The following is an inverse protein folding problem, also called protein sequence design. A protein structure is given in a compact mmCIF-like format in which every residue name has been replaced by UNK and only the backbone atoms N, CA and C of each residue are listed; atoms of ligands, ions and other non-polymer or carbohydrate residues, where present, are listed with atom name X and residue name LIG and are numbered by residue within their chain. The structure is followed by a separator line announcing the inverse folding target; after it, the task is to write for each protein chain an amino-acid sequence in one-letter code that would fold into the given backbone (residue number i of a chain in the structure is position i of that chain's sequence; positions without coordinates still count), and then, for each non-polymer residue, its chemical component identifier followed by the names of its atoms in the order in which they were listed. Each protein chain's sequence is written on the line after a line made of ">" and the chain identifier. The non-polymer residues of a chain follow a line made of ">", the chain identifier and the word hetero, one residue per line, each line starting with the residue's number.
data_IF_728316605119
#
_entry.id   IF_728316605119
#
_cell.length_a   1.000
_cell.length_b   1.000
_cell.length_c   1.000
_cell.angle_alpha   90.00
_cell.angle_beta   90.00
_cell.angle_gamma   90.00
#
_symmetry.space_group_name_H-M   'P 1'
#
loop_
_entity.id
_entity.type
_entity.pdbx_description
1 polymer ?
#
# COMPACT_ATOMS: atom_id res chain seq x y z
N UNK A 1 4.72 -14.28 -20.98
CA UNK A 1 3.95 -12.66 -21.36
C UNK A 1 5.55 -12.03 -20.51
N UNK A 2 6.01 -11.85 -20.66
CA UNK A 2 7.35 -11.11 -19.96
C UNK A 2 6.65 -9.72 -19.83
N UNK A 3 6.22 -8.94 -18.38
CA UNK A 3 6.07 -7.87 -18.22
C UNK A 3 7.46 -7.21 -17.94
N UNK A 4 7.80 -6.03 -18.26
CA UNK A 4 8.94 -5.06 -17.72
C UNK A 4 8.48 -4.27 -16.87
N UNK A 5 9.21 -3.23 -16.24
CA UNK A 5 8.93 -1.98 -15.66
C UNK A 5 10.32 -1.65 -15.74
N UNK A 6 11.35 -2.21 -16.36
CA UNK A 6 12.49 -1.35 -16.93
C UNK A 6 12.37 -0.02 -16.66
N UNK A 7 13.33 0.79 -16.48
CA UNK A 7 13.27 2.11 -16.18
C UNK A 7 12.20 2.86 -14.97
N UNK A 8 11.26 2.49 -14.95
CA UNK A 8 10.34 2.81 -13.68
C UNK A 8 10.69 2.98 -12.48
N UNK A 9 10.47 4.18 -11.88
CA UNK A 9 10.56 4.54 -10.23
C UNK A 9 9.28 4.31 -9.87
N UNK A 10 10.02 3.11 -8.15
CA UNK A 10 8.30 2.95 -7.65
C UNK A 10 8.42 3.35 -6.16
N UNK A 11 7.24 3.95 -5.46
CA UNK A 11 7.77 4.42 -4.27
C UNK A 11 6.30 3.24 -3.39
N UNK A 12 7.12 2.57 -2.61
CA UNK A 12 6.00 1.30 -1.93
C UNK A 12 6.51 1.78 -0.37
N UNK A 13 5.15 2.22 0.38
CA UNK A 13 5.10 2.53 1.57
C UNK A 13 4.61 1.22 2.66
N UNK A 14 5.20 0.76 3.80
CA UNK A 14 5.38 -0.24 4.59
C UNK A 14 5.83 -1.83 4.11
N UNK A 15 7.20 -1.08 3.25
CA UNK A 15 7.59 -2.06 2.13
C UNK A 15 8.77 -3.10 3.34
N UNK A 16 8.83 -2.70 4.44
CA UNK A 16 9.81 -4.16 5.05
C UNK A 16 9.64 -5.09 5.56
N UNK A 17 8.27 -5.01 5.75
CA UNK A 17 7.51 -6.55 5.65
C UNK A 17 6.40 -7.08 4.87
N UNK A 18 5.75 -8.47 5.32
CA UNK A 18 4.12 -8.53 4.46
C UNK A 18 4.21 -8.65 3.48
N UNK A 19 3.04 -7.75 2.89
CA UNK A 19 2.52 -7.60 1.78
C UNK A 19 3.24 -6.63 1.15
N UNK A 20 3.77 -5.26 1.66
CA UNK A 20 4.59 -4.23 1.26
C UNK A 20 5.85 -4.70 0.69
N UNK A 21 6.65 -5.75 1.30
CA UNK A 21 7.90 -6.30 0.96
C UNK A 21 7.82 -7.39 -0.12
N UNK A 22 6.42 -8.27 -0.49
CA UNK A 22 5.91 -8.47 -1.47
C UNK A 22 5.80 -8.03 -2.75
N UNK A 23 5.10 -6.88 -2.96
CA UNK A 23 5.05 -5.98 -3.74
C UNK A 23 5.79 -5.44 -4.15
N UNK A 24 6.99 -5.12 -3.19
CA UNK A 24 8.39 -4.61 -3.39
C UNK A 24 9.16 -5.72 -4.66
N UNK A 25 9.20 -6.56 -3.95
CA UNK A 25 9.68 -7.84 -4.48
C UNK A 25 9.44 -8.26 -5.97
N UNK A 26 8.23 -7.90 -5.82
CA UNK A 26 7.53 -8.28 -7.43
C UNK A 26 7.95 -7.47 -8.22
N UNK A 27 7.79 -5.81 -7.95
CA UNK A 27 8.33 -4.58 -8.55
C UNK A 27 9.55 -4.83 -9.23
N UNK A 28 10.95 -5.70 -8.15
CA UNK A 28 12.20 -5.39 -8.37
C UNK A 28 12.41 -6.21 -9.52
N UNK A 29 12.04 -7.64 -9.83
CA UNK A 29 12.03 -8.45 -10.59
C UNK A 29 11.05 -7.78 -11.86
N UNK A 30 10.33 -7.39 -11.82
CA UNK A 30 9.85 -6.65 -13.01
C UNK A 30 11.04 -5.52 -13.81
N UNK A 31 11.64 -5.22 -13.12
CA UNK A 31 13.06 -4.35 -13.65
C UNK A 31 12.66 -2.72 -12.87
N UNK A 32 11.69 -2.87 -11.64
CA UNK A 32 11.21 -1.11 -11.45
C UNK A 32 12.75 -0.81 -10.19
N UNK A 33 12.98 0.31 -10.27
CA UNK A 33 13.58 0.99 -9.33
C UNK A 33 12.88 1.25 -7.78
N UNK A 34 13.28 0.89 -6.89
CA UNK A 34 12.28 0.98 -5.75
C UNK A 34 12.79 1.99 -4.81
N UNK A 35 11.77 2.80 -4.01
CA UNK A 35 12.14 3.63 -2.75
C UNK A 35 11.43 2.73 -1.73
N UNK A 36 11.93 1.98 -0.89
CA UNK A 36 10.96 1.34 -0.33
C UNK A 36 11.08 2.17 1.46
N UNK A 37 9.73 2.67 2.05
CA UNK A 37 10.00 3.35 3.40
C UNK A 37 9.23 2.83 4.22
N UNK A 38 9.16 2.71 5.32
CA UNK A 38 8.54 1.79 6.50
C UNK A 38 9.04 2.85 7.50
N UNK A 39 8.65 2.52 8.75
CA UNK A 39 8.56 2.82 10.07
C UNK A 39 9.56 2.48 10.97
N UNK A 40 9.84 1.02 10.49
CA UNK A 40 10.60 0.00 10.91
C UNK A 40 11.80 -0.23 9.84
N UNK A 41 13.17 0.35 10.72
CA UNK A 41 14.49 0.56 9.84
C UNK A 41 15.39 -0.69 9.61
N UNK A 42 15.18 -1.79 10.93
CA UNK A 42 15.66 -3.24 10.50
C UNK A 42 15.34 -3.80 9.46
N UNK A 43 14.01 -3.78 9.38
CA UNK A 43 13.57 -4.49 8.82
C UNK A 43 13.66 -3.50 6.97
N UNK A 44 13.66 -2.42 6.87
CA UNK A 44 13.90 -2.06 5.72
C UNK A 44 15.61 -2.56 5.62
N UNK A 45 16.39 -2.63 6.48
CA UNK A 45 17.58 -2.67 6.24
C UNK A 45 17.89 -4.18 5.37
N UNK A 46 16.95 -5.12 5.54
CA UNK A 46 16.68 -6.67 5.39
C UNK A 46 16.54 -6.50 3.90
N UNK A 47 14.82 -6.23 4.00
CA UNK A 47 14.24 -5.70 2.63
C UNK A 47 15.21 -5.52 1.28
N UNK A 48 16.08 -3.92 1.93
CA UNK A 48 17.37 -3.62 1.09
C UNK A 48 18.02 -4.69 0.50
N UNK A 49 18.87 -5.43 1.63
CA UNK A 49 19.56 -6.04 1.17
C UNK A 49 19.47 -7.29 0.67
N UNK A 50 17.87 -7.74 0.62
CA UNK A 50 17.69 -9.30 0.04
C UNK A 50 17.29 -8.40 -1.22
N UNK A 51 16.84 -7.23 -1.66
CA UNK A 51 16.74 -6.93 -3.08
C UNK A 51 18.28 -6.56 -3.96
N UNK A 52 18.98 -6.26 -3.10
CA UNK A 52 20.29 -5.83 -3.47
C UNK A 52 20.89 -6.91 -4.29
N UNK A 53 20.75 -7.73 -3.19
CA UNK A 53 21.51 -9.26 -3.57
C UNK A 53 21.17 -9.90 -4.72
N UNK A 54 20.38 -9.59 -6.10
CA UNK A 54 19.04 -9.89 -6.51
C UNK A 54 19.63 -8.59 -7.89
N UNK A 55 20.19 -7.98 -7.80
CA UNK A 55 20.56 -6.91 -8.38
C UNK A 55 19.56 -6.00 -8.33
N UNK A 56 18.25 -5.79 -7.88
CA UNK A 56 18.11 -4.88 -7.90
C UNK A 56 18.44 -2.86 -8.00
N UNK A 57 18.00 -2.35 -8.36
CA UNK A 57 18.25 -0.68 -7.62
C UNK A 57 17.25 -0.31 -6.22
N UNK A 58 17.46 -0.40 -5.38
CA UNK A 58 16.68 -0.28 -4.47
C UNK A 58 17.46 1.19 -3.49
N UNK A 59 16.33 1.92 -3.12
CA UNK A 59 16.89 2.69 -1.92
C UNK A 59 15.71 2.52 -0.45
N UNK A 60 16.19 3.00 0.65
CA UNK A 60 15.38 2.94 1.86
C UNK A 60 15.42 4.51 2.27
N UNK A 61 14.08 4.32 3.18
CA UNK A 61 13.55 5.55 4.26
C UNK A 61 12.77 5.38 5.31
N UNK A 62 13.49 5.31 6.41
CA UNK A 62 12.83 4.86 7.60
C UNK A 62 12.23 6.00 8.15
N UNK A 63 10.90 6.18 8.46
CA UNK A 63 10.36 7.38 9.15
C UNK A 63 8.75 6.69 8.92
N UNK A 64 8.09 8.08 10.40
CA UNK A 64 6.34 7.86 10.25
C UNK A 64 5.85 8.90 9.08
N UNK A 65 5.26 7.88 8.27
CA UNK A 65 4.11 9.24 7.53
C UNK A 65 3.21 9.67 7.68
N UNK A 66 2.45 9.59 8.94
CA UNK A 66 1.79 10.28 9.75
C UNK A 66 2.54 11.65 10.09
N UNK A 67 3.65 11.95 10.25
CA UNK A 67 4.57 13.52 10.25
C UNK A 67 3.90 13.68 8.83
N UNK A 68 3.85 15.26 9.46
CA UNK A 68 3.30 16.38 8.11
C UNK A 68 4.47 16.62 7.13
N UNK A 69 5.64 15.91 7.51
CA UNK A 69 6.88 16.57 6.48
C UNK A 69 7.26 15.46 6.17
N UNK A 70 7.21 14.40 6.10
CA UNK A 70 7.98 12.69 6.03
C UNK A 70 7.55 12.52 4.56
N UNK A 71 6.10 12.89 4.26
CA UNK A 71 5.48 12.70 2.77
C UNK A 71 5.98 13.20 1.42
N UNK A 72 6.82 14.39 1.76
CA UNK A 72 7.30 15.24 1.22
C UNK A 72 8.39 14.83 0.63
N UNK A 73 9.09 14.63 1.94
CA UNK A 73 10.95 14.00 1.80
C UNK A 73 11.26 13.14 1.17
N UNK A 74 10.65 11.77 1.46
CA UNK A 74 10.26 10.54 0.49
C UNK A 74 10.04 10.72 -0.75
N UNK A 75 9.45 11.78 -1.59
CA UNK A 75 8.86 12.08 -3.03
C UNK A 75 10.18 13.06 -3.25
N UNK A 76 10.55 13.60 -2.49
CA UNK A 76 11.57 14.04 -3.37
C UNK A 76 13.16 13.11 -3.42
N UNK A 77 13.45 12.53 -2.47
CA UNK A 77 14.31 11.28 -2.38
C UNK A 77 13.78 10.67 -3.45
N UNK A 78 12.85 10.14 -3.87
CA UNK A 78 12.53 8.89 -5.12
C UNK A 78 12.40 9.66 -6.14
N UNK A 79 12.46 11.30 -6.77
CA UNK A 79 12.94 11.83 -7.34
C UNK A 79 14.72 12.41 -7.82
N UNK A 80 15.33 12.21 -6.48
CA UNK A 80 16.63 12.63 -6.56
C UNK A 80 17.30 11.60 -6.77
N UNK A 81 16.86 10.58 -6.36
CA UNK A 81 17.71 8.94 -6.88
C UNK A 81 17.41 8.73 -7.84
N UNK A 82 16.07 8.53 -8.53
CA UNK A 82 15.93 7.77 -10.00
C UNK A 82 15.48 9.04 -11.00
N UNK A 83 14.95 9.63 -10.49
CA UNK A 83 14.76 11.19 -11.64
C UNK A 83 13.18 10.60 -12.20
N UNK A 84 12.42 9.90 -11.27
CA UNK A 84 10.91 9.66 -12.23
C UNK A 84 10.29 9.61 -10.78
N UNK A 85 8.82 9.68 -10.94
CA UNK A 85 7.65 9.02 -10.00
C UNK A 85 6.54 8.45 -10.79
N UNK A 86 7.05 7.04 -11.19
CA UNK A 86 6.16 6.45 -12.13
C UNK A 86 5.03 5.28 -11.33
N UNK A 87 5.65 5.30 -10.18
CA UNK A 87 4.91 4.05 -9.56
C UNK A 87 4.60 4.59 -8.36
N UNK A 88 3.43 4.73 -7.24
CA UNK A 88 3.38 5.20 -6.29
C UNK A 88 2.11 4.19 -5.37
N UNK A 89 2.63 3.00 -4.72
CA UNK A 89 1.76 2.08 -3.64
C UNK A 89 1.81 2.50 -1.84
N UNK A 90 0.37 3.40 -2.16
CA UNK A 90 0.31 3.50 -0.21
C UNK A 90 0.10 1.94 0.38
N UNK A 91 0.46 1.01 0.49
CA UNK A 91 0.25 -0.06 1.54
C UNK A 91 0.37 0.00 2.54
N UNK A 92 1.29 1.45 3.61
CA UNK A 92 1.64 1.14 4.98
C UNK A 92 0.06 1.47 5.34
N UNK A 93 0.11 0.78 6.41
CA UNK A 93 -1.13 0.46 7.54
C UNK A 93 -0.60 -0.70 8.56
N UNK A 94 -1.70 -0.38 9.90
CA UNK A 94 -2.39 -0.93 10.64
C UNK A 94 -3.26 -1.33 11.41
N UNK A 95 -4.15 -2.18 12.00
CA UNK A 95 -4.99 -2.01 13.24
C UNK A 95 -5.18 -1.40 14.75
N UNK A 96 -5.77 -0.74 14.64
CA UNK A 96 -6.23 -0.52 16.29
C UNK A 96 -7.70 -0.76 16.34
N UNK A 97 -7.74 -2.08 17.11
CA UNK A 97 -9.27 -2.71 16.74
C UNK A 97 -10.25 -2.74 18.34
N UNK A 98 -11.39 -1.95 18.33
CA UNK A 98 -12.41 -1.72 19.65
C UNK A 98 -13.46 -1.62 19.11
N UNK A 99 -14.24 -2.27 19.61
CA UNK A 99 -15.98 -1.88 19.57
C UNK A 99 -15.89 -0.75 19.61
N UNK A 100 -17.42 0.03 19.22
CA UNK A 100 -17.64 1.96 19.06
C UNK A 100 -17.68 2.28 20.29
N UNK A 101 -18.15 1.83 21.64
CA UNK A 101 -18.44 1.81 22.74
C UNK A 101 -17.34 2.11 23.53
N UNK A 102 -15.91 1.75 23.19
CA UNK A 102 -15.02 1.49 23.58
C UNK A 102 -13.40 2.20 22.71
N UNK A 103 -13.81 2.48 22.03
CA UNK A 103 -13.31 3.51 20.76
C UNK A 103 -12.53 4.70 21.36
N UNK A 104 -11.48 4.97 21.57
CA UNK A 104 -11.30 6.52 21.69
C UNK A 104 -11.19 7.38 20.16
N UNK A 105 -11.26 8.75 20.67
CA UNK A 105 -10.60 9.67 19.77
C UNK A 105 -9.13 9.50 18.98
N UNK A 106 -8.11 9.43 19.67
CA UNK A 106 -7.36 8.85 19.53
C UNK A 106 -6.72 7.71 18.69
N UNK A 107 -7.65 6.66 18.54
CA UNK A 107 -7.84 5.48 18.09
C UNK A 107 -8.15 5.93 16.91
N UNK A 108 -9.47 6.73 17.08
CA UNK A 108 -9.80 6.65 15.41
C UNK A 108 -8.81 7.87 14.51
N UNK A 109 -8.70 8.63 15.19
CA UNK A 109 -7.95 9.35 14.60
C UNK A 109 -6.39 8.98 14.05
N UNK A 110 -5.64 8.14 15.00
CA UNK A 110 -4.53 7.44 13.98
C UNK A 110 -5.06 6.61 12.78
N UNK A 111 -6.04 5.91 12.97
CA UNK A 111 -6.71 4.93 11.38
C UNK A 111 -6.73 6.17 10.70
N UNK A 112 -7.53 7.15 10.33
CA UNK A 112 -7.42 7.96 9.62
C UNK A 112 -6.02 8.92 9.27
N UNK A 113 -5.62 8.82 10.04
CA UNK A 113 -3.98 9.48 9.99
C UNK A 113 -3.23 8.58 8.75
N UNK A 114 -3.22 7.58 9.30
CA UNK A 114 -2.28 6.34 7.95
C UNK A 114 -3.11 5.95 7.31
N UNK A 115 -4.13 5.72 6.97
CA UNK A 115 -4.81 5.27 5.83
C UNK A 115 -5.50 6.23 5.17
N UNK A 116 -6.02 7.20 5.37
CA UNK A 116 -5.98 8.61 4.52
C UNK A 116 -5.18 9.72 4.65
N UNK A 117 -4.78 10.47 5.74
CA UNK A 117 -3.85 11.95 5.76
C UNK A 117 -2.52 11.22 5.08
N UNK A 118 -2.13 10.50 5.23
CA UNK A 118 -0.38 10.29 5.01
C UNK A 118 -0.77 9.99 3.50
N UNK A 119 -1.21 8.77 2.93
CA UNK A 119 -1.80 8.57 1.34
C UNK A 119 -1.83 9.73 0.48
N UNK A 120 -3.20 10.65 1.02
CA UNK A 120 -3.24 12.20 0.30
C UNK A 120 -2.01 12.72 0.86
N UNK A 121 -1.04 13.17 1.93
CA UNK A 121 0.13 13.25 1.39
C UNK A 121 0.98 13.10 0.41
N UNK A 122 1.28 11.93 0.32
CA UNK A 122 2.33 11.56 -0.58
C UNK A 122 1.91 11.49 -1.74
N UNK A 123 0.97 11.79 -2.07
CA UNK A 123 -0.14 12.15 -3.36
C UNK A 123 -0.30 13.74 -3.45
N UNK A 124 0.07 14.26 -2.31
CA UNK A 124 0.02 15.64 -3.13
C UNK A 124 1.41 16.01 -3.05
N UNK A 125 2.41 15.93 -2.37
CA UNK A 125 3.73 15.82 -2.77
C UNK A 125 4.14 15.41 -3.96
N UNK A 126 4.07 14.45 -4.65
CA UNK A 126 3.66 13.68 -6.33
C UNK A 126 3.10 14.70 -7.12
N UNK A 127 2.20 15.29 -6.64
CA UNK A 127 1.06 15.98 -7.89
C UNK A 127 1.99 17.29 -8.90
N UNK A 128 3.18 17.60 -8.31
CA UNK A 128 2.91 19.06 -8.95
C UNK A 128 4.22 18.13 -9.85
N UNK A 129 5.11 17.79 -9.23
CA UNK A 129 6.40 16.89 -10.57
C UNK A 129 5.71 15.90 -11.75
N UNK A 130 4.30 15.41 -10.76
CA UNK A 130 3.69 14.25 -12.03
C UNK A 130 3.27 15.44 -13.16
N UNK A 131 2.30 16.03 -12.43
CA UNK A 131 2.14 17.47 -13.42
C UNK A 131 2.65 18.14 -14.50
N UNK A 132 3.89 18.68 -14.31
CA UNK A 132 4.91 19.38 -14.94
C UNK A 132 5.42 18.30 -16.12
N UNK A 133 5.75 17.28 -15.50
CA UNK A 133 6.48 16.06 -16.40
C UNK A 133 5.54 15.45 -17.05
N UNK A 134 4.31 15.14 -17.15
CA UNK A 134 3.47 14.95 -18.16
C UNK A 134 2.76 15.99 -18.75
N UNK A 135 2.97 17.20 -18.74
CA UNK A 135 2.99 18.06 -19.32
C UNK A 135 3.67 18.06 -20.51
N UNK A 136 5.24 18.34 -20.40
CA UNK A 136 6.20 17.94 -21.43
C UNK A 136 6.34 16.74 -22.13
N UNK A 137 5.68 15.62 -21.53
CA UNK A 137 5.92 14.26 -22.23
C UNK A 137 4.71 14.47 -23.21
N UNK A 138 3.51 15.17 -23.41
CA UNK A 138 2.37 15.27 -23.82
C UNK A 138 2.61 16.32 -25.08
N UNK A 139 3.00 17.40 -24.88
CA UNK A 139 3.57 18.46 -25.56
C UNK A 139 4.89 17.44 -26.66
N UNK A 140 5.60 16.58 -25.80
CA UNK A 140 6.77 16.03 -26.88
C UNK A 140 5.78 14.92 -27.57
N UNK A 141 4.69 14.57 -27.61
CA UNK A 141 3.72 13.40 -28.69
C UNK A 141 4.26 12.27 -27.63
N UNK A 142 4.78 12.12 -26.52
CA UNK A 142 5.14 11.04 -25.59
C UNK A 142 3.77 10.45 -24.81
N UNK A 143 3.56 9.02 -24.78
CA UNK A 143 2.34 8.88 -23.85
C UNK A 143 3.55 7.78 -22.54
N UNK A 144 3.63 8.59 -21.35
CA UNK A 144 3.83 7.77 -20.24
C UNK A 144 3.20 7.40 -19.38
N UNK A 145 2.77 6.03 -19.41
CA UNK A 145 1.90 5.67 -17.98
C UNK A 145 2.56 6.08 -16.88
N UNK A 146 2.00 6.40 -15.80
CA UNK A 146 1.94 6.55 -14.65
C UNK A 146 1.09 5.62 -13.89
N UNK A 147 1.18 5.10 -12.46
CA UNK A 147 0.17 4.48 -11.52
C UNK A 147 0.51 4.37 -10.11
N UNK A 148 -1.01 4.83 -9.80
CA UNK A 148 -1.20 4.51 -8.13
C UNK A 148 -2.16 3.90 -7.53
N UNK A 149 -1.58 3.14 -7.01
CA UNK A 149 -2.39 1.76 -6.13
C UNK A 149 -2.43 2.00 -4.78
N UNK A 150 -3.56 2.44 -4.13
CA UNK A 150 -4.02 2.09 -3.11
C UNK A 150 -4.38 1.12 -2.48
N UNK A 151 -4.07 0.69 -1.23
CA UNK A 151 -4.37 -0.79 -0.30
C UNK A 151 -5.58 -0.23 0.65
N UNK A 152 -7.00 -0.76 0.28
CA UNK A 152 -8.00 -0.86 0.90
C UNK A 152 -8.18 -2.41 1.22
N UNK A 153 -9.70 -2.26 1.80
CA UNK A 153 -9.48 -3.72 2.40
C UNK A 153 -11.22 -4.12 2.42
N UNK A 154 -12.03 -5.45 2.25
CA UNK A 154 -12.92 -5.71 2.69
C UNK A 154 -13.88 -5.16 3.92
N UNK A 155 -12.98 -5.18 4.74
CA UNK A 155 -13.60 -4.45 6.28
C UNK A 155 -14.13 -2.67 5.47
N UNK A 156 -13.19 -2.27 4.71
CA UNK A 156 -13.69 -0.79 4.28
C UNK A 156 -15.05 -0.51 3.26
N UNK A 157 -14.82 -1.91 2.60
CA UNK A 157 -16.06 -2.20 1.18
C UNK A 157 -17.00 -2.48 2.39
N UNK A 158 -17.43 -3.17 2.96
CA UNK A 158 -18.68 -4.59 3.69
C UNK A 158 -18.93 -3.68 4.95
N UNK A 159 -17.90 -3.10 5.47
CA UNK A 159 -17.91 -3.37 7.29
C UNK A 159 -17.24 -4.38 8.40
N UNK A 160 -16.73 -4.03 9.33
CA UNK A 160 -16.22 -5.03 10.29
C UNK A 160 -16.44 -4.57 11.44
N UNK A 161 -17.19 -5.51 12.14
CA UNK A 161 -17.40 -5.31 14.26
C UNK A 161 -16.27 -5.52 14.40
N UNK A 162 -16.10 -4.01 15.17
CA UNK A 162 -15.06 -3.58 16.22
C UNK A 162 -13.86 -2.83 15.51
N UNK A 163 -14.16 -2.61 13.87
CA UNK A 163 -13.22 -1.80 13.30
C UNK A 163 -13.48 -0.41 12.85
N UNK A 164 -14.60 0.16 13.57
CA UNK A 164 -14.49 1.32 13.11
C UNK A 164 -13.83 2.41 12.45
N UNK A 165 -12.71 2.48 12.97
CA UNK A 165 -11.44 3.65 12.32
C UNK A 165 -11.12 3.10 11.31
N UNK A 166 -10.40 1.49 11.18
CA UNK A 166 -10.27 1.24 10.51
C UNK A 166 -11.21 1.01 9.25
N UNK A 167 -12.41 0.55 9.23
CA UNK A 167 -12.93 0.67 8.07
C UNK A 167 -13.82 1.62 7.37
N UNK A 168 -13.66 2.40 8.69
CA UNK A 168 -14.11 4.29 7.82
C UNK A 168 -12.60 4.95 6.90
N UNK A 169 -11.23 4.41 7.42
CA UNK A 169 -10.25 5.21 6.74
C UNK A 169 -10.13 4.05 5.73
N UNK A 170 -10.22 2.73 5.42
CA UNK A 170 -10.22 1.82 4.45
C UNK A 170 -11.16 2.44 3.39
N UNK A 171 -12.35 2.65 3.50
CA UNK A 171 -13.62 3.30 3.03
C UNK A 171 -13.29 4.54 2.28
N UNK A 172 -12.70 5.83 2.87
CA UNK A 172 -12.21 7.24 2.77
C UNK A 172 -11.32 6.74 1.61
N UNK A 173 -10.21 5.97 1.68
CA UNK A 173 -9.38 5.54 0.41
C UNK A 173 -9.57 5.17 -1.06
N UNK A 174 -10.99 4.56 -0.99
CA UNK A 174 -11.75 4.56 -1.88
C UNK A 174 -12.42 6.37 -2.61
N UNK A 175 -12.71 6.71 -1.78
CA UNK A 175 -13.12 8.19 -2.50
C UNK A 175 -12.09 8.44 -3.30
N UNK A 176 -10.91 8.91 -2.04
CA UNK A 176 -9.57 9.80 -2.94
C UNK A 176 -9.09 8.59 -4.08
N UNK A 177 -9.01 7.52 -4.49
CA UNK A 177 -9.01 7.07 -5.60
C UNK A 177 -9.75 7.12 -6.58
N UNK A 178 -11.34 7.25 -6.52
CA UNK A 178 -12.02 7.34 -7.43
C UNK A 178 -11.61 9.06 -8.31
N UNK A 179 -11.52 9.99 -6.94
CA UNK A 179 -11.51 11.58 -7.10
C UNK A 179 -10.27 11.87 -8.17
N UNK A 180 -8.99 11.16 -7.96
CA UNK A 180 -7.83 11.21 -8.18
C UNK A 180 -7.65 10.70 -9.74
N UNK A 181 -8.11 9.21 -9.42
CA UNK A 181 -8.99 8.70 -11.68
C UNK A 181 -9.01 9.56 -12.25
N UNK A 182 -10.19 10.74 -11.84
CA UNK A 182 -10.58 11.49 -12.85
C UNK A 182 -9.93 12.65 -12.91
N UNK A 183 -9.46 13.07 -11.90
CA UNK A 183 -8.62 14.37 -12.05
C UNK A 183 -7.08 14.53 -12.90
N UNK A 184 -6.42 12.89 -12.47
CA UNK A 184 -5.36 12.78 -13.08
C UNK A 184 -5.24 11.78 -14.55
N UNK A 185 -5.93 11.20 -14.86
CA UNK A 185 -6.37 10.92 -16.36
C UNK A 185 -5.96 11.83 -17.42
N UNK A 186 -6.06 13.09 -17.34
CA UNK A 186 -5.43 13.27 -18.31
C UNK A 186 -4.06 13.87 -18.40
N UNK A 187 -3.43 13.45 -17.09
CA UNK A 187 -2.16 13.62 -17.35
C UNK A 187 -1.01 12.32 -17.49
N UNK A 188 -2.18 11.19 -17.89
CA UNK A 188 -1.65 9.54 -18.21
C UNK A 188 -1.24 8.76 -16.88
N UNK A 189 -2.51 9.16 -15.53
CA UNK A 189 -1.95 8.39 -14.68
C UNK A 189 -3.30 7.93 -14.22
N UNK A 190 -3.03 6.30 -13.92
CA UNK A 190 -4.13 5.87 -13.44
C UNK A 190 -3.71 5.70 -11.66
N UNK A 191 -4.95 6.06 -11.41
CA UNK A 191 -5.13 5.73 -9.40
C UNK A 191 -6.50 4.74 -9.30
N UNK A 192 -5.90 3.65 -9.48
CA UNK A 192 -7.29 2.27 -8.19
C UNK A 192 -6.27 1.50 -6.88
N UNK A 193 -7.31 1.23 -6.33
CA UNK A 193 -7.29 0.07 -5.34
C UNK A 193 -7.33 -1.02 -5.27
N UNK A 194 -6.76 -2.03 -4.44
CA UNK A 194 -7.05 -3.16 -3.97
C UNK A 194 -7.15 -3.37 -2.45
N UNK A 195 -8.70 -4.23 -2.86
CA UNK A 195 -9.01 -4.53 -1.17
C UNK A 195 -8.51 -5.88 -0.83
N UNK A 196 -8.30 -5.88 0.18
CA UNK A 196 -7.78 -7.38 0.76
C UNK A 196 -8.90 -8.00 1.31
N UNK A 197 -8.74 -8.73 1.49
CA UNK A 197 -9.35 -10.04 2.56
C UNK A 197 -8.27 -10.69 3.68
N UNK A 198 -8.06 -12.03 4.08
CA UNK A 198 -7.46 -12.51 5.13
C UNK A 198 -6.35 -12.96 4.24
N UNK A 199 -5.34 -12.14 4.39
CA UNK A 199 -3.92 -12.36 3.83
C UNK A 199 -3.25 -12.87 4.72
N UNK A 200 -2.08 -13.96 4.68
CA UNK A 200 -1.71 -14.66 5.74
C UNK A 200 -0.19 -13.69 6.49
N UNK A 201 -0.27 -12.36 7.08
CA UNK A 201 0.50 -11.60 7.96
C UNK A 201 0.57 -11.45 9.35
N UNK A 202 1.76 -10.89 9.92
CA UNK A 202 1.31 -10.45 11.39
C UNK A 202 0.22 -10.15 11.57
N UNK A 203 -0.21 -9.06 11.15
CA UNK A 203 -2.01 -8.55 11.57
C UNK A 203 -3.13 -9.97 11.18
N UNK A 204 -2.48 -11.02 10.87
CA UNK A 204 -3.77 -11.86 11.59
C UNK A 204 -3.12 -13.12 12.10
N UNK A 205 -1.97 -12.87 12.77
CA UNK A 205 -1.01 -14.27 13.04
C UNK A 205 -1.73 -14.56 14.65
N UNK A 206 -1.62 -15.27 15.79
CA UNK A 206 -1.98 -15.52 16.67
C UNK A 206 -1.84 -14.27 17.57
N UNK A 207 -2.37 -13.71 18.37
CA UNK A 207 -2.50 -13.01 19.28
C UNK A 207 -1.26 -12.98 20.46
N UNK A 208 -0.88 -14.28 20.67
CA UNK A 208 0.55 -14.45 21.48
C UNK A 208 1.95 -14.86 20.84
N UNK A 209 1.50 -14.71 19.35
CA UNK A 209 3.08 -14.75 18.48
C UNK A 209 3.70 -13.42 19.01
N UNK A 210 4.86 -13.07 19.72
CA UNK A 210 5.75 -12.17 19.73
C UNK A 210 5.94 -10.94 18.43
N UNK A 211 5.37 -11.60 17.11
CA UNK A 211 5.51 -10.78 16.09
C UNK A 211 4.42 -9.77 15.84
N UNK A 212 3.43 -9.98 16.93
CA UNK A 212 1.94 -9.19 16.58
C UNK A 212 2.03 -7.93 17.17
N UNK A 213 3.07 -7.64 18.06
CA UNK A 213 3.28 -6.11 18.59
C UNK A 213 4.08 -5.25 17.79
N UNK A 214 3.17 -4.28 17.25
CA UNK A 214 4.14 -2.98 16.26
C UNK A 214 4.26 -1.63 17.60
N UNK A 215 4.92 -1.31 17.45
CA UNK A 215 5.00 -0.06 18.23
C UNK A 215 4.94 1.17 17.68
N UNK A 216 4.39 2.13 18.05
CA UNK A 216 3.63 3.79 17.09
C UNK A 216 4.05 4.52 17.53
N UNK A 217 5.34 4.87 17.71
CA UNK A 217 5.61 5.88 18.64
C UNK A 217 6.18 5.37 20.10
N UNK A 218 6.02 5.75 21.02
CA UNK A 218 6.07 5.26 22.43
C UNK A 218 5.40 3.62 22.82
N UNK A 219 3.77 3.97 21.98
CA UNK A 219 3.02 2.55 22.48
C UNK A 219 3.01 1.60 21.20
N UNK A 220 2.69 0.47 22.29
CA UNK A 220 2.61 -0.87 21.53
C UNK A 220 1.17 -1.72 21.47
N UNK A 221 1.09 -1.15 20.01
CA UNK A 221 -0.32 -2.24 19.72
C UNK A 221 -0.40 -3.23 19.63
N UNK A 222 -0.95 -4.40 20.05
CA UNK A 222 -1.32 -5.46 19.32
C UNK A 222 -2.08 -5.58 18.55
N UNK A 223 -1.43 -6.12 17.34
CA UNK A 223 -2.55 -6.53 16.31
C UNK A 223 -2.48 -8.48 16.62
N UNK A 224 -3.25 -8.44 15.78
CA UNK A 224 -3.55 -10.06 15.28
C UNK A 224 -4.53 -10.97 15.23
N UNK A 225 -5.22 -11.88 15.51
CA UNK A 225 -6.13 -12.56 15.54
C UNK A 225 -6.39 -14.03 16.36
N UNK A 226 -7.19 -13.89 16.99
CA UNK A 226 -7.33 -15.74 17.96
C UNK A 226 -7.44 -16.97 17.14
N UNK A 227 -6.34 -17.48 17.16
CA UNK A 227 -5.82 -18.57 16.60
C UNK A 227 -7.04 -19.23 16.07
N UNK A 228 -8.43 -19.40 16.45
CA UNK A 228 -9.80 -20.13 16.96
C UNK A 228 -10.26 -19.50 15.27
N UNK A 229 -10.48 -17.99 15.61
CA UNK A 229 -11.26 -16.88 14.88
C UNK A 229 -10.19 -17.23 13.65
N UNK A 230 -8.95 -17.29 13.70
CA UNK A 230 -7.87 -17.46 12.11
C UNK A 230 -8.59 -18.73 11.55
N UNK A 231 -8.67 -19.85 12.69
CA UNK A 231 -9.37 -20.98 11.71
C UNK A 231 -10.42 -21.10 11.20
N UNK A 232 -11.05 -20.25 11.68
CA UNK A 232 -12.94 -20.36 11.45
C UNK A 232 -12.95 -19.48 9.90
N UNK A 233 -12.31 -18.01 9.93
CA UNK A 233 -12.24 -17.45 9.02
C UNK A 233 -11.92 -18.06 7.78
N UNK A 234 -10.49 -18.80 8.14
CA UNK A 234 -10.06 -19.75 6.76
C UNK A 234 -10.93 -20.29 6.02
N UNK A 235 -11.71 -21.30 6.55
CA UNK A 235 -12.70 -22.37 6.56
C UNK A 235 -13.98 -21.44 5.50
N UNK A 236 -14.49 -20.04 5.77
CA UNK A 236 -15.11 -19.13 5.59
C UNK A 236 -14.55 -18.47 3.89
N UNK A 237 -13.68 -18.91 3.32
CA UNK A 237 -12.85 -18.30 2.29
C UNK A 237 -13.62 -19.32 1.36
N UNK A 238 -14.29 -18.99 0.32
CA UNK A 238 -14.18 -20.00 -0.82
C UNK A 238 -13.35 -20.70 -1.33
N UNK A 239 -11.63 -19.98 -1.60
CA UNK A 239 -10.96 -20.86 -2.25
C UNK A 239 -10.13 -21.88 -1.33
N UNK A 240 -10.63 -22.02 0.18
CA UNK A 240 -10.66 -22.94 1.31
C UNK A 240 -9.07 -22.36 1.45
N UNK A 241 -8.35 -21.73 1.78
CA UNK A 241 -7.45 -21.14 2.11
C UNK A 241 -7.01 -19.29 2.41
N UNK A 242 -6.28 -18.93 3.30
CA UNK A 242 -5.85 -17.62 3.08
C UNK A 242 -4.64 -17.33 2.22
N UNK A 243 -5.07 -16.21 2.05
CA UNK A 243 -4.14 -15.07 0.76
C UNK A 243 -2.76 -15.28 1.36
N UNK A 244 -2.07 -15.64 0.30
CA UNK A 244 -0.18 -15.31 0.93
C UNK A 244 -0.16 -13.69 0.25
N UNK A 245 0.86 -12.97 0.76
CA UNK A 245 1.67 -11.75 0.38
C UNK A 245 1.86 -11.92 -0.86
N UNK A 246 2.03 -13.09 -1.38
CA UNK A 246 2.27 -12.91 -3.42
C UNK A 246 1.26 -12.86 -3.96
N UNK A 247 -0.02 -13.35 -3.04
CA UNK A 247 -1.12 -13.13 -3.88
C UNK A 247 -1.74 -11.96 -3.91
N UNK A 248 -1.62 -11.12 -2.93
CA UNK A 248 -1.99 -9.45 -2.68
C UNK A 248 -1.04 -9.16 -3.35
N UNK A 249 0.65 -9.26 -3.83
CA UNK A 249 1.52 -8.75 -4.67
C UNK A 249 1.19 -8.78 -5.81
N UNK A 250 0.59 -10.06 -6.89
CA UNK A 250 0.13 -10.21 -7.96
C UNK A 250 -1.02 -9.09 -8.01
N UNK A 251 -1.97 -8.90 -7.10
CA UNK A 251 -3.26 -7.89 -7.48
C UNK A 251 -2.70 -6.86 -8.03
N UNK A 252 -1.62 -6.47 -6.66
CA UNK A 252 -1.00 -4.59 -6.97
C UNK A 252 -0.19 -4.39 -8.05
N UNK A 253 0.31 -5.79 -8.47
CA UNK A 253 1.53 -5.90 -10.00
C UNK A 253 0.13 -5.65 -10.85
N UNK A 254 -0.56 -6.13 -11.02
CA UNK A 254 -1.94 -5.87 -12.09
C UNK A 254 -1.92 -4.31 -12.52
N UNK A 255 -2.06 -3.64 -11.27
CA UNK A 255 -2.36 -1.86 -11.17
C UNK A 255 -1.27 -1.48 -11.77
N UNK A 256 -0.19 -1.86 -11.40
CA UNK A 256 1.36 -1.32 -11.58
C UNK A 256 1.72 -1.51 -13.00
N UNK A 257 1.28 -2.35 -13.80
CA UNK A 257 2.12 -2.94 -15.18
C UNK A 257 1.07 -2.48 -16.33
N UNK A 258 1.69 -2.63 -17.28
CA UNK A 258 0.69 -1.92 -18.02
C UNK A 258 -0.09 -2.41 -18.98
N UNK A 259 -0.69 -3.64 -18.38
CA UNK A 259 -1.75 -4.87 -18.68
C UNK A 259 -3.11 -4.01 -17.82
N UNK A 260 -2.98 -2.49 -16.95
CA UNK A 260 -3.73 -1.63 -16.65
C UNK A 260 -3.77 -0.13 -17.32
N UNK A 261 -3.26 -0.33 -18.37
CA UNK A 261 -3.33 1.13 -18.61
C UNK A 261 -4.57 1.75 -19.31
N UNK A 262 -5.47 1.01 -19.01
CA UNK A 262 -6.80 1.51 -19.50
C UNK A 262 -8.27 1.44 -18.56
N UNK A 263 -7.39 0.98 -17.44
CA UNK A 263 -7.94 0.51 -16.01
C UNK A 263 -7.60 1.96 -15.46
N UNK A 264 -9.13 2.71 -14.23
CA UNK A 264 -8.44 3.89 -13.40
C UNK A 264 -9.92 4.17 -12.83
N UNK A 265 -9.47 4.38 -11.45
CA UNK A 265 -10.84 4.36 -10.65
C UNK A 265 -11.44 3.22 -10.26
N UNK A 266 -10.86 1.91 -10.11
CA UNK A 266 -11.42 0.68 -9.87
C UNK A 266 -10.89 0.02 -8.55
N UNK A 267 -11.81 -0.51 -7.87
CA UNK A 267 -11.15 -1.62 -6.89
C UNK A 267 -11.59 -2.68 -6.75
N UNK A 268 -9.98 -3.26 -7.15
CA UNK A 268 -9.81 -5.03 -7.10
C UNK A 268 -9.64 -5.81 -5.92
N UNK A 269 -11.28 -6.14 -6.04
CA UNK A 269 -10.60 -7.07 -4.82
C UNK A 269 -10.24 -8.19 -4.75
N UNK A 270 -9.15 -9.13 -3.93
CA UNK A 270 -8.27 -9.98 -3.64
C UNK A 270 -8.29 -10.67 -2.09
N UNK A 271 -9.59 -11.77 -1.83
CA UNK A 271 -10.32 -11.80 -0.59
C UNK A 271 -10.44 -13.60 -0.89
N UNK A 272 -10.15 -14.13 -1.76
CA UNK A 272 -10.13 -15.31 -2.39
C UNK A 272 -12.57 -15.75 -1.97
N UNK A 273 -12.37 -14.48 -2.02
CA UNK A 273 -14.28 -14.80 -2.71
C UNK A 273 -14.86 -14.28 -0.83
N UNK A 274 -13.71 -14.21 0.30
CA UNK A 274 -14.80 -13.94 0.89
C UNK A 274 -14.64 -12.71 0.92
N UNK A 275 -16.54 -12.43 1.85
CA UNK A 275 -16.82 -10.99 2.04
C UNK A 275 -17.50 -10.94 3.43
N UNK A 276 -17.76 -9.86 3.87
CA UNK A 276 -17.97 -9.52 5.07
C UNK A 276 -19.39 -9.42 5.52
#
# INVERSE_FOLDING_TARGET
>A
MHISLANKAALVTGAGRGIGRAIAEKLAAAGASLLLVDIDAPALEEANAALSSIGARVSTMAGDLTDAHFPEAIVRKLIAEFGSVDIVVNNAGYTWDSVIQKTSDEQFEAMLDIHVVAPFRVLRAASQWIRERAKQEIEAGARVMRKVVNITSISGLDGNPGQTGYASGKSAIVGLTKTLAKEWGRYNVTVNAVGFGLIDTRLIKPMDDPQTAISIGEKQVRVGMQAQVREQAARMIPLGRLGTPEDAANAVFFFCSPLSDYVTGEVLVCSGGIRF
#
